data_IF_616476550589
#
_entry.id   IF_616476550589
#
_cell.length_a   1.000
_cell.length_b   1.000
_cell.length_c   1.000
_cell.angle_alpha   90.00
_cell.angle_beta   90.00
_cell.angle_gamma   90.00
#
_symmetry.space_group_name_H-M   'P 1'
#
loop_
_entity.id
_entity.type
_entity.pdbx_description
1 polymer ?
#
# COMPACT_ATOMS: atom_id res chain seq x y z
N UNK A 1 48.79 51.06 24.57
CA UNK A 1 48.50 52.08 23.41
C UNK A 1 48.03 52.27 22.33
N UNK A 2 46.66 52.67 22.62
CA UNK A 2 45.97 53.41 21.24
C UNK A 2 47.08 54.60 20.39
N UNK A 3 46.80 54.67 19.34
CA UNK A 3 45.78 56.12 18.90
C UNK A 3 44.79 55.50 18.04
N UNK A 4 43.86 56.51 17.91
CA UNK A 4 42.65 56.70 16.78
C UNK A 4 43.13 57.53 15.62
N UNK A 5 42.86 57.59 14.73
CA UNK A 5 42.74 58.95 14.23
C UNK A 5 41.38 58.61 13.07
N UNK A 6 40.89 59.52 13.44
CA UNK A 6 38.84 60.01 12.32
C UNK A 6 39.49 60.85 11.17
N UNK A 7 38.16 60.26 10.44
CA UNK A 7 37.68 61.68 9.52
C UNK A 7 36.69 60.44 8.07
N UNK A 8 36.06 60.69 8.58
CA UNK A 8 34.74 61.60 7.92
C UNK A 8 34.27 61.37 6.35
N UNK A 9 33.08 61.08 6.24
CA UNK A 9 32.45 61.42 4.46
C UNK A 9 31.39 60.68 4.73
N UNK A 10 29.98 60.66 5.22
CA UNK A 10 29.09 61.76 4.52
C UNK A 10 27.93 60.86 4.11
N UNK A 11 26.84 61.21 4.46
CA UNK A 11 25.37 61.48 3.93
C UNK A 11 25.32 60.74 2.88
N UNK A 12 24.18 59.29 2.52
CA UNK A 12 22.54 59.97 1.85
C UNK A 12 21.95 58.94 2.38
N UNK A 13 20.58 59.45 3.31
CA UNK A 13 19.26 58.83 3.48
C UNK A 13 18.58 58.50 1.75
N UNK A 14 18.25 57.63 1.60
CA UNK A 14 17.03 57.20 0.99
C UNK A 14 15.98 56.22 1.96
N UNK A 15 14.62 57.00 1.86
CA UNK A 15 13.40 56.40 2.48
C UNK A 15 12.91 55.81 1.96
N UNK A 16 12.75 54.41 2.65
CA UNK A 16 11.80 53.01 2.43
C UNK A 16 10.45 53.79 1.77
N UNK A 17 10.15 53.60 0.52
CA UNK A 17 8.94 53.88 0.05
C UNK A 17 7.99 52.46 0.15
N UNK A 18 7.40 52.28 0.91
CA UNK A 18 6.39 51.18 1.19
C UNK A 18 5.70 51.12 -0.17
N UNK A 19 5.94 50.32 -0.79
CA UNK A 19 5.11 50.11 -2.50
C UNK A 19 4.16 49.35 -1.60
N UNK A 20 2.92 49.79 -1.39
CA UNK A 20 1.51 49.43 -1.11
C UNK A 20 1.51 48.28 -2.77
N UNK A 21 0.90 47.00 -2.52
CA UNK A 21 0.57 45.88 -3.66
C UNK A 21 -0.44 46.68 -4.06
N UNK A 22 -0.86 46.94 -5.67
CA UNK A 22 -2.05 46.64 -6.10
C UNK A 22 -3.28 45.62 -5.78
N UNK A 23 -3.90 46.21 -4.95
CA UNK A 23 -5.17 45.20 -4.61
C UNK A 23 -5.75 44.86 -5.70
N UNK A 24 -5.53 43.17 -6.07
CA UNK A 24 -5.75 42.26 -6.82
C UNK A 24 -7.68 42.56 -7.55
N UNK A 25 -7.96 42.59 -8.55
CA UNK A 25 -9.43 43.01 -9.11
C UNK A 25 -9.99 41.83 -9.16
N UNK A 26 -11.72 41.90 -8.83
CA UNK A 26 -12.50 41.01 -7.97
C UNK A 26 -12.34 39.68 -9.28
N UNK A 27 -12.56 39.06 -8.25
CA UNK A 27 -13.14 37.62 -9.10
C UNK A 27 -13.75 37.24 -10.54
N UNK A 28 -12.88 37.17 -11.19
CA UNK A 28 -13.14 36.49 -13.05
C UNK A 28 -13.35 35.56 -12.49
N UNK A 29 -14.37 34.77 -12.61
CA UNK A 29 -14.27 32.87 -11.96
C UNK A 29 -14.00 32.42 -13.57
N UNK A 30 -12.47 31.64 -13.18
CA UNK A 30 -12.22 31.06 -14.98
C UNK A 30 -12.17 29.55 -14.37
N UNK A 31 -12.15 28.71 -15.57
CA UNK A 31 -12.15 27.75 -15.23
C UNK A 31 -11.01 26.88 -14.38
N UNK A 32 -9.91 27.38 -14.07
CA UNK A 32 -9.05 26.98 -13.02
C UNK A 32 -9.56 26.71 -11.53
N UNK A 33 -10.43 28.31 -11.39
CA UNK A 33 -11.23 28.78 -10.09
C UNK A 33 -12.63 27.63 -10.08
N UNK A 34 -13.04 27.61 -11.35
CA UNK A 34 -14.17 26.36 -10.85
C UNK A 34 -13.65 25.11 -10.76
N UNK A 35 -12.83 24.41 -11.12
CA UNK A 35 -11.94 23.10 -11.02
C UNK A 35 -11.56 23.09 -9.27
N UNK A 36 -11.12 24.30 -8.54
CA UNK A 36 -10.85 24.15 -7.61
C UNK A 36 -11.51 24.04 -6.39
N UNK A 37 -12.82 24.86 -6.57
CA UNK A 37 -13.98 25.20 -5.78
C UNK A 37 -14.97 23.90 -5.56
N UNK A 38 -14.94 23.19 -7.01
CA UNK A 38 -16.36 22.73 -7.29
C UNK A 38 -15.89 21.02 -6.93
N UNK A 39 -16.70 19.63 -7.09
CA UNK A 39 -16.63 18.59 -7.29
C UNK A 39 -16.49 18.08 -9.04
N UNK A 40 -15.94 17.03 -8.83
CA UNK A 40 -16.66 16.69 -10.02
C UNK A 40 -18.13 16.15 -10.85
N UNK A 41 -18.42 16.32 -9.82
CA UNK A 41 -19.97 15.75 -9.88
C UNK A 41 -21.15 17.28 -9.83
N UNK A 42 -20.35 18.11 -9.19
CA UNK A 42 -21.30 19.18 -9.07
C UNK A 42 -20.75 19.96 -10.31
N UNK A 43 -19.17 20.14 -11.04
CA UNK A 43 -19.42 20.28 -12.29
C UNK A 43 -19.96 19.67 -13.39
N UNK A 44 -20.06 18.35 -13.35
CA UNK A 44 -21.00 17.55 -14.50
C UNK A 44 -22.46 17.87 -13.99
N UNK A 45 -23.13 18.12 -12.95
CA UNK A 45 -24.69 18.61 -12.71
C UNK A 45 -24.89 20.41 -13.56
N UNK A 46 -23.76 21.16 -12.95
CA UNK A 46 -23.94 22.15 -14.01
C UNK A 46 -23.83 22.41 -14.96
N UNK A 47 -23.06 21.60 -15.68
CA UNK A 47 -22.79 21.58 -17.09
C UNK A 47 -24.20 20.76 -18.03
N UNK A 48 -24.44 19.66 -17.18
CA UNK A 48 -26.13 19.70 -17.64
C UNK A 48 -27.01 20.68 -17.98
N UNK A 49 -27.16 21.48 -16.32
CA UNK A 49 -28.09 22.49 -17.13
C UNK A 49 -27.70 23.48 -17.50
N UNK A 50 -26.74 23.46 -17.72
CA UNK A 50 -26.23 24.70 -18.71
C UNK A 50 -26.43 24.20 -20.20
N UNK A 51 -26.24 23.02 -20.64
CA UNK A 51 -26.35 22.23 -21.93
C UNK A 51 -28.17 22.27 -22.40
N UNK A 52 -28.63 22.08 -21.02
CA UNK A 52 -30.18 22.11 -21.53
C UNK A 52 -30.81 23.16 -21.61
N UNK A 53 -30.18 24.40 -20.78
CA UNK A 53 -30.52 25.73 -21.28
C UNK A 53 -30.02 26.13 -22.94
N UNK A 54 -28.96 25.68 -23.11
CA UNK A 54 -28.42 25.47 -23.95
C UNK A 54 -29.63 25.80 -25.35
N UNK A 55 -29.88 24.28 -25.60
CA UNK A 55 -30.75 23.89 -25.89
C UNK A 55 -31.85 24.17 -26.08
N UNK A 56 -32.92 24.78 -25.10
CA UNK A 56 -33.72 25.86 -25.50
C UNK A 56 -33.98 27.44 -25.77
N UNK A 57 -32.33 27.32 -25.64
CA UNK A 57 -32.04 29.07 -26.55
C UNK A 57 -31.76 28.99 -27.69
N UNK A 58 -31.26 27.62 -28.26
CA UNK A 58 -31.45 27.69 -29.38
C UNK A 58 -32.33 27.59 -30.58
N UNK A 59 -33.21 26.56 -29.62
CA UNK A 59 -34.80 26.57 -30.06
C UNK A 59 -35.61 27.43 -30.41
N UNK A 60 -35.86 28.48 -29.83
CA UNK A 60 -36.27 29.94 -29.66
C UNK A 60 -35.30 30.62 -30.70
N UNK A 61 -34.18 30.53 -30.62
CA UNK A 61 -33.40 30.92 -31.69
C UNK A 61 -32.72 30.77 -33.21
N UNK A 62 -34.04 30.25 -33.74
CA UNK A 62 -33.47 29.89 -34.96
C UNK A 62 -32.36 28.76 -35.40
N UNK A 63 -31.67 27.88 -33.99
CA UNK A 63 -30.74 27.78 -33.79
C UNK A 63 -29.28 28.44 -33.15
N UNK A 64 -29.39 29.57 -32.57
CA UNK A 64 -27.99 30.36 -32.42
C UNK A 64 -28.21 30.16 -30.60
N UNK A 65 -27.12 30.01 -30.21
CA UNK A 65 -26.79 30.02 -28.76
C UNK A 65 -26.55 31.45 -28.40
N UNK A 66 -27.12 32.05 -27.28
CA UNK A 66 -26.72 33.00 -26.79
C UNK A 66 -24.73 33.35 -26.46
N UNK A 67 -23.94 34.14 -26.70
CA UNK A 67 -22.89 34.15 -26.31
C UNK A 67 -22.17 34.06 -24.66
N UNK A 68 -23.03 34.20 -24.20
CA UNK A 68 -22.93 34.14 -22.63
C UNK A 68 -22.85 32.32 -22.51
N UNK A 69 -23.93 31.98 -22.71
CA UNK A 69 -23.90 30.70 -22.47
C UNK A 69 -23.07 29.87 -23.45
N UNK A 70 -22.80 30.30 -24.30
CA UNK A 70 -21.33 29.42 -24.89
C UNK A 70 -20.15 29.25 -24.60
N UNK A 71 -20.14 31.00 -23.74
CA UNK A 71 -18.91 31.23 -22.94
C UNK A 71 -19.14 30.01 -21.81
N UNK A 72 -20.34 30.07 -21.00
CA UNK A 72 -19.79 29.30 -20.01
C UNK A 72 -20.04 27.92 -19.85
N UNK A 73 -20.59 27.41 -20.98
CA UNK A 73 -20.40 26.30 -21.41
C UNK A 73 -18.87 25.51 -21.68
N UNK A 74 -18.44 26.21 -22.51
CA UNK A 74 -16.83 26.27 -22.27
C UNK A 74 -16.32 25.97 -21.14
N UNK A 75 -16.28 26.93 -20.14
CA UNK A 75 -15.59 27.50 -19.57
C UNK A 75 -15.79 26.25 -18.37
N UNK A 76 -16.90 25.50 -18.12
CA UNK A 76 -17.32 24.51 -16.88
C UNK A 76 -16.83 23.03 -17.77
N UNK A 77 -16.62 23.30 -18.91
CA UNK A 77 -16.05 21.62 -19.83
C UNK A 77 -14.59 21.67 -19.38
N UNK A 78 -13.61 23.35 -19.53
CA UNK A 78 -12.73 23.28 -19.25
C UNK A 78 -12.54 22.92 -17.96
N UNK A 79 -13.19 23.95 -17.64
CA UNK A 79 -13.09 22.88 -15.35
C UNK A 79 -13.19 21.73 -15.02
N UNK A 80 -13.85 21.30 -15.88
CA UNK A 80 -14.21 19.58 -15.47
C UNK A 80 -13.00 18.61 -15.86
N UNK A 81 -11.97 19.52 -17.31
CA UNK A 81 -10.81 18.76 -17.82
C UNK A 81 -9.85 18.69 -16.57
N UNK A 82 -9.76 19.90 -16.51
CA UNK A 82 -9.07 20.42 -15.21
C UNK A 82 -8.87 19.75 -14.08
N UNK A 83 -10.27 19.53 -13.26
CA UNK A 83 -10.66 18.61 -12.57
C UNK A 83 -10.36 17.05 -12.49
N UNK A 84 -10.37 16.65 -13.40
CA UNK A 84 -9.85 15.36 -14.28
C UNK A 84 -8.82 15.22 -13.87
N UNK A 85 -7.76 15.84 -14.52
CA UNK A 85 -6.58 16.04 -14.33
C UNK A 85 -5.84 16.27 -13.14
N UNK A 86 -6.16 16.89 -12.35
CA UNK A 86 -5.67 17.38 -10.81
C UNK A 86 -6.32 15.86 -10.33
N UNK A 87 -7.54 15.16 -10.19
CA UNK A 87 -7.61 13.91 -9.29
C UNK A 87 -6.82 12.91 -10.38
N UNK A 88 -6.01 12.48 -11.26
CA UNK A 88 -5.23 11.96 -11.80
C UNK A 88 -3.82 12.50 -10.94
N UNK A 89 -3.24 13.45 -11.36
CA UNK A 89 -2.49 13.95 -11.12
C UNK A 89 -1.80 13.56 -9.54
N UNK A 90 -2.47 14.03 -8.71
CA UNK A 90 -2.79 13.33 -7.27
C UNK A 90 -2.80 11.78 -6.77
N UNK A 91 -3.73 11.05 -7.47
CA UNK A 91 -3.27 10.00 -7.76
C UNK A 91 -2.05 9.18 -7.43
N UNK A 92 -0.88 9.94 -9.29
CA UNK A 92 -0.16 9.87 -9.03
C UNK A 92 1.02 9.84 -7.97
N UNK A 93 1.12 11.00 -7.29
CA UNK A 93 1.66 12.15 -5.98
C UNK A 93 1.54 10.87 -4.73
N UNK A 94 0.11 10.24 -4.45
CA UNK A 94 0.12 8.66 -3.90
C UNK A 94 0.65 7.69 -4.18
N UNK A 95 0.65 7.22 -5.52
CA UNK A 95 1.33 6.23 -6.08
C UNK A 95 3.10 6.53 -5.80
N UNK A 96 3.67 7.42 -5.87
CA UNK A 96 5.23 7.75 -5.94
C UNK A 96 4.76 7.61 -4.32
N UNK A 97 4.71 8.47 -3.51
CA UNK A 97 4.71 8.19 -1.98
C UNK A 97 5.20 6.94 -1.69
N UNK A 98 4.17 6.17 -1.90
CA UNK A 98 3.81 4.94 -1.45
C UNK A 98 4.86 3.79 -2.34
N UNK A 99 5.22 4.10 -3.54
CA UNK A 99 6.77 3.27 -3.70
C UNK A 99 8.02 3.80 -3.28
N UNK A 100 8.10 4.99 -2.98
CA UNK A 100 9.25 5.97 -2.15
C UNK A 100 9.53 5.04 -0.71
N UNK A 101 8.24 5.08 0.29
CA UNK A 101 8.21 4.51 1.41
C UNK A 101 8.28 3.38 1.00
N UNK A 102 8.24 2.30 0.33
CA UNK A 102 8.27 0.83 0.21
C UNK A 102 9.92 0.87 -0.06
N UNK A 103 10.60 1.56 -0.73
CA UNK A 103 12.06 1.61 -1.11
C UNK A 103 12.86 2.12 0.04
N UNK A 104 12.58 3.17 0.89
CA UNK A 104 13.27 2.84 2.61
C UNK A 104 12.70 1.83 3.44
N UNK A 105 11.68 1.38 3.34
CA UNK A 105 11.04 -0.01 4.09
C UNK A 105 12.16 -1.37 4.29
N UNK A 106 12.56 -1.41 2.69
CA UNK A 106 13.26 -2.74 1.80
C UNK A 106 14.69 -2.08 2.69
N UNK A 107 15.28 -0.86 2.65
CA UNK A 107 16.42 -0.37 2.65
C UNK A 107 16.73 -0.86 4.44
N UNK A 108 15.92 -0.10 5.17
CA UNK A 108 16.03 -0.32 6.88
C UNK A 108 15.51 -1.78 7.21
N UNK A 109 14.47 -2.95 6.33
CA UNK A 109 14.78 -3.99 6.86
C UNK A 109 16.55 -4.73 6.88
N UNK A 110 16.75 -4.83 5.95
CA UNK A 110 18.16 -5.03 5.19
C UNK A 110 19.35 -4.56 6.20
N UNK A 111 18.96 -3.19 6.77
CA UNK A 111 19.86 -2.59 7.75
C UNK A 111 19.39 -3.47 8.94
N UNK A 112 18.44 -3.48 9.49
CA UNK A 112 18.27 -4.17 10.41
C UNK A 112 18.91 -5.78 10.49
N UNK A 113 18.39 -6.19 9.88
CA UNK A 113 18.68 -7.80 9.57
C UNK A 113 20.30 -7.79 9.88
N UNK A 114 20.96 -7.26 8.96
CA UNK A 114 22.48 -7.03 9.20
C UNK A 114 22.84 -6.79 10.32
N UNK A 115 22.68 -5.82 11.34
CA UNK A 115 22.60 -5.68 12.34
C UNK A 115 22.17 -6.44 13.52
N UNK A 116 21.01 -7.28 13.23
CA UNK A 116 20.56 -8.92 14.03
C UNK A 116 21.87 -9.89 13.90
N UNK A 117 21.96 -10.05 12.59
CA UNK A 117 23.16 -11.06 12.26
C UNK A 117 24.38 -11.00 12.65
N UNK A 118 24.57 -9.62 13.31
CA UNK A 118 26.03 -9.05 13.40
C UNK A 118 26.07 -9.75 15.23
N UNK A 119 24.98 -9.07 15.67
CA UNK A 119 24.66 -9.38 17.70
C UNK A 119 24.76 -10.85 16.86
N UNK A 120 24.39 -11.80 16.57
CA UNK A 120 24.08 -13.08 17.19
C UNK A 120 25.49 -14.09 16.33
N UNK A 121 26.40 -13.36 15.35
CA UNK A 121 27.57 -13.99 15.20
C UNK A 121 28.44 -13.62 16.47
N UNK A 122 28.26 -12.37 16.99
CA UNK A 122 29.06 -12.57 18.26
C UNK A 122 28.78 -12.76 19.70
N UNK A 123 27.76 -12.86 19.90
CA UNK A 123 26.65 -14.39 20.86
C UNK A 123 27.74 -15.49 20.52
N UNK A 124 27.34 -15.85 18.91
CA UNK A 124 27.95 -17.46 18.84
C UNK A 124 29.65 -17.14 18.87
N UNK A 125 30.29 -16.01 18.68
CA UNK A 125 31.66 -16.18 18.94
C UNK A 125 31.73 -15.87 20.86
N UNK A 126 31.12 -15.53 21.25
CA UNK A 126 30.71 -15.44 22.89
C UNK A 126 31.01 -16.60 23.18
N UNK A 127 29.94 -17.49 22.77
CA UNK A 127 29.59 -18.37 23.29
C UNK A 127 30.81 -19.92 23.32
N UNK A 128 31.43 -19.81 21.90
CA UNK A 128 32.59 -20.42 22.04
C UNK A 128 33.38 -20.50 22.73
N UNK A 129 34.13 -18.80 22.80
CA UNK A 129 35.42 -18.34 23.60
C UNK A 129 34.97 -18.96 25.11
N UNK A 130 33.63 -18.88 25.40
CA UNK A 130 33.36 -18.95 27.00
C UNK A 130 33.06 -20.21 27.27
N UNK A 131 33.01 -21.55 26.66
CA UNK A 131 32.57 -22.63 26.30
C UNK A 131 34.23 -23.07 26.42
N UNK A 132 34.97 -22.72 25.01
CA UNK A 132 36.61 -23.40 25.14
C UNK A 132 37.29 -23.68 26.38
N UNK A 133 36.96 -22.50 27.25
CA UNK A 133 37.71 -21.95 28.70
C UNK A 133 37.28 -22.20 29.65
N UNK A 134 35.90 -23.17 29.61
CA UNK A 134 35.00 -23.41 31.01
C UNK A 134 34.39 -22.26 31.63
N UNK A 135 34.19 -20.93 30.86
CA UNK A 135 33.64 -19.78 31.82
C UNK A 135 32.53 -19.90 31.83
N UNK A 136 31.70 -19.57 32.98
CA UNK A 136 30.35 -19.68 32.91
C UNK A 136 29.87 -18.04 33.08
N UNK A 137 30.83 -17.27 33.65
CA UNK A 137 30.60 -15.70 33.76
C UNK A 137 31.55 -14.43 33.59
N UNK A 138 31.24 -13.97 32.91
CA UNK A 138 32.52 -12.49 32.27
C UNK A 138 32.18 -11.08 33.09
N UNK A 139 32.33 -10.58 34.17
CA UNK A 139 32.04 -9.60 34.42
C UNK A 139 32.78 -8.36 33.86
N UNK A 140 32.48 -7.04 33.16
CA UNK A 140 33.14 -6.05 32.90
C UNK A 140 32.13 -4.92 34.44
N UNK A 141 33.24 -3.48 34.07
CA UNK A 141 32.62 -2.65 35.25
C UNK A 141 31.28 -2.53 35.32
N UNK A 142 30.73 -2.46 34.06
CA UNK A 142 29.21 -2.10 34.03
C UNK A 142 28.20 -2.92 33.46
N UNK A 143 28.46 -3.95 33.16
CA UNK A 143 28.11 -5.35 32.36
C UNK A 143 28.64 -6.61 32.58
N UNK A 144 27.80 -7.67 32.70
CA UNK A 144 27.86 -9.21 32.84
C UNK A 144 27.36 -9.99 31.78
N UNK A 145 28.30 -10.93 31.65
CA UNK A 145 27.73 -12.08 30.38
C UNK A 145 28.05 -12.99 30.66
N UNK A 146 26.80 -13.72 30.56
CA UNK A 146 26.69 -15.23 31.41
C UNK A 146 26.20 -16.08 30.56
N UNK A 147 26.68 -17.59 30.00
CA UNK A 147 26.38 -18.49 29.35
C UNK A 147 25.02 -19.25 30.73
N UNK A 148 23.24 -18.92 30.09
CA UNK A 148 22.86 -19.60 30.54
C UNK A 148 22.20 -20.87 29.96
N UNK A 149 21.33 -21.68 30.53
CA UNK A 149 21.28 -22.91 30.09
C UNK A 149 19.74 -22.28 29.31
N UNK A 150 19.21 -22.76 28.46
CA UNK A 150 17.74 -22.58 27.95
C UNK A 150 17.01 -22.60 29.04
N UNK A 151 15.81 -22.39 28.90
CA UNK A 151 14.93 -22.11 29.99
C UNK A 151 14.11 -24.10 29.35
N UNK A 152 14.19 -24.76 28.32
CA UNK A 152 13.88 -25.90 27.79
C UNK A 152 15.20 -26.42 27.24
N UNK A 153 15.42 -27.89 27.78
CA UNK A 153 16.08 -28.69 27.35
C UNK A 153 16.12 -28.72 25.48
N UNK A 154 16.71 -28.79 24.79
CA UNK A 154 16.88 -28.63 23.14
C UNK A 154 16.79 -29.81 22.69
N UNK A 155 15.72 -30.21 21.80
CA UNK A 155 15.42 -31.40 21.24
C UNK A 155 16.92 -31.27 20.37
N UNK A 156 17.80 -32.67 20.27
CA UNK A 156 18.70 -32.81 19.43
C UNK A 156 17.99 -33.98 18.58
N UNK A 157 17.85 -34.36 17.30
CA UNK A 157 17.48 -35.10 16.39
C UNK A 157 19.20 -35.48 15.76
N UNK A 158 20.14 -36.49 16.23
CA UNK A 158 21.15 -37.42 15.66
C UNK A 158 20.63 -38.27 14.23
N UNK A 159 19.39 -38.44 13.85
CA UNK A 159 19.53 -38.94 12.85
C UNK A 159 18.24 -39.39 12.96
N UNK A 160 17.32 -38.49 11.96
CA UNK A 160 16.07 -38.48 11.63
C UNK A 160 15.24 -39.40 11.02
N UNK A 161 16.04 -40.85 10.36
CA UNK A 161 15.78 -42.18 9.72
C UNK A 161 15.77 -42.86 10.65
N UNK A 162 15.31 -43.19 11.78
CA UNK A 162 15.86 -43.58 13.27
C UNK A 162 14.20 -43.45 13.41
N UNK A 163 13.56 -42.10 13.54
CA UNK A 163 12.81 -41.67 14.46
C UNK A 163 10.97 -42.55 13.76
N UNK A 164 10.76 -43.21 14.54
CA UNK A 164 9.34 -43.83 14.55
C UNK A 164 8.22 -42.84 13.97
N UNK A 165 7.39 -43.01 12.63
CA UNK A 165 6.63 -42.53 12.07
C UNK A 165 5.28 -41.82 13.05
N UNK A 166 5.50 -42.22 14.34
CA UNK A 166 4.63 -41.47 15.41
C UNK A 166 5.05 -40.27 15.90
N UNK A 167 6.17 -39.57 15.45
CA UNK A 167 6.54 -38.09 15.77
C UNK A 167 6.73 -37.39 14.80
N UNK A 168 6.51 -38.02 13.44
CA UNK A 168 6.57 -37.68 11.98
C UNK A 168 5.20 -36.59 11.79
N UNK A 169 4.96 -35.30 11.68
CA UNK A 169 3.93 -34.35 11.86
C UNK A 169 4.00 -34.45 9.88
N UNK A 170 2.73 -34.77 9.76
CA UNK A 170 2.35 -35.10 8.31
C UNK A 170 1.43 -33.94 7.35
N UNK A 171 1.95 -33.31 6.40
CA UNK A 171 1.11 -32.05 5.68
C UNK A 171 0.53 -32.73 4.89
N UNK A 172 -0.28 -32.96 4.19
CA UNK A 172 -0.51 -33.21 2.39
C UNK A 172 -1.35 -32.16 2.50
N UNK A 173 -1.70 -31.51 0.86
CA UNK A 173 -2.54 -30.94 -0.10
C UNK A 173 -3.27 -32.00 -0.72
N UNK A 174 -4.32 -32.03 -0.96
CA UNK A 174 -5.29 -32.57 -1.26
C UNK A 174 -6.62 -31.73 -1.98
N UNK A 175 -6.73 -32.16 -3.26
CA UNK A 175 -8.34 -31.63 -3.50
C UNK A 175 -9.79 -32.42 -3.09
N UNK A 176 -10.46 -31.77 -3.06
CA UNK A 176 -12.00 -32.37 -2.92
C UNK A 176 -12.11 -33.56 -2.99
N UNK A 177 -11.88 -34.24 -4.43
CA UNK A 177 -12.53 -35.28 -4.87
C UNK A 177 -11.08 -36.19 -4.54
N UNK A 178 -10.06 -36.02 -4.45
CA UNK A 178 -9.05 -36.66 -3.48
C UNK A 178 -8.87 -37.11 -2.20
N UNK A 179 -9.47 -36.77 -1.78
CA UNK A 179 -10.09 -36.60 0.13
C UNK A 179 -10.96 -37.41 0.00
N UNK A 180 -12.49 -37.37 -0.87
CA UNK A 180 -13.51 -38.02 -0.85
C UNK A 180 -13.40 -39.18 -1.50
N UNK A 181 -12.47 -39.50 -2.41
CA UNK A 181 -11.86 -41.05 -2.80
C UNK A 181 -10.95 -41.86 -1.14
N UNK A 182 -9.88 -40.90 -0.54
CA UNK A 182 -9.71 -41.47 0.35
C UNK A 182 -10.44 -42.10 1.22
N UNK A 183 -11.28 -41.45 1.60
CA UNK A 183 -12.60 -41.58 2.74
C UNK A 183 -13.51 -42.67 2.28
N UNK A 184 -13.51 -42.66 1.28
CA UNK A 184 -14.44 -44.27 0.34
C UNK A 184 -13.82 -45.59 0.72
N UNK A 185 -12.43 -45.16 0.69
CA UNK A 185 -11.68 -46.84 1.03
C UNK A 185 -11.29 -47.06 2.51
N UNK A 186 -11.61 -45.58 2.84
CA UNK A 186 -11.83 -45.91 4.84
C UNK A 186 -13.07 -46.72 5.40
N UNK A 187 -12.75 -47.65 6.01
CA UNK A 187 -13.67 -48.53 7.16
C UNK A 187 -14.87 -47.66 7.95
N UNK A 188 -16.11 -47.53 7.94
CA UNK A 188 -16.95 -47.01 8.79
C UNK A 188 -16.52 -46.16 10.16
N UNK A 189 -16.21 -47.38 10.49
CA UNK A 189 -15.65 -47.27 12.35
C UNK A 189 -13.94 -46.71 12.07
N UNK A 190 -13.14 -46.31 11.38
CA UNK A 190 -11.62 -45.80 11.45
C UNK A 190 -11.68 -44.51 12.36
N UNK A 191 -11.22 -44.41 13.12
CA UNK A 191 -10.94 -43.14 13.51
C UNK A 191 -10.68 -41.76 12.78
N UNK A 192 -9.28 -42.10 11.49
CA UNK A 192 -9.44 -40.97 10.96
C UNK A 192 -10.50 -40.64 9.80
N UNK A 193 -11.29 -41.84 9.78
CA UNK A 193 -12.79 -41.62 8.95
C UNK A 193 -13.55 -40.49 9.84
N UNK A 194 -13.57 -40.41 10.84
CA UNK A 194 -14.69 -39.44 11.63
C UNK A 194 -13.89 -38.03 11.39
N UNK A 195 -12.90 -37.92 11.76
CA UNK A 195 -11.20 -36.69 11.25
C UNK A 195 -12.09 -36.21 9.83
N UNK A 196 -11.16 -37.04 8.96
CA UNK A 196 -11.45 -36.41 7.64
C UNK A 196 -12.71 -36.33 7.13
N UNK A 197 -14.03 -36.81 7.82
CA UNK A 197 -15.19 -36.32 7.39
C UNK A 197 -15.97 -34.39 7.97
N UNK A 198 -15.35 -34.28 8.72
CA UNK A 198 -15.59 -33.38 9.74
C UNK A 198 -14.87 -32.10 9.15
N UNK A 199 -15.60 -30.99 8.19
CA UNK A 199 -15.51 -29.79 7.29
C UNK A 199 -14.77 -28.61 8.38
N UNK A 200 -14.43 -28.67 9.35
CA UNK A 200 -13.59 -27.74 10.42
C UNK A 200 -12.21 -28.25 10.46
N UNK A 201 -12.35 -29.75 10.81
CA UNK A 201 -10.57 -30.02 10.87
C UNK A 201 -9.93 -29.99 9.76
N UNK A 202 -9.93 -29.08 8.99
CA UNK A 202 -9.14 -28.73 7.28
C UNK A 202 -9.49 -27.32 7.44
N UNK A 203 -8.41 -26.54 6.93
CA UNK A 203 -8.19 -25.41 6.55
C UNK A 203 -8.64 -25.22 4.66
N UNK A 204 -10.07 -24.95 4.27
CA UNK A 204 -10.34 -25.57 2.63
C UNK A 204 -10.37 -23.93 2.13
N UNK A 205 -9.51 -23.83 0.93
CA UNK A 205 -9.34 -22.53 -0.28
C UNK A 205 -9.95 -23.34 -0.99
N UNK A 206 -10.63 -22.16 -2.07
CA UNK A 206 -11.13 -22.51 -3.07
C UNK A 206 -9.67 -22.23 -4.02
N UNK A 207 -10.00 -23.27 -4.84
CA UNK A 207 -8.62 -23.68 -6.00
C UNK A 207 -8.95 -22.49 -7.35
N UNK A 208 -8.67 -21.38 -7.12
CA UNK A 208 -9.63 -20.53 -8.10
C UNK A 208 -9.08 -20.66 -9.44
N UNK A 209 -7.90 -21.31 -9.40
CA UNK A 209 -7.45 -21.78 -10.98
C UNK A 209 -7.91 -22.76 -11.63
N UNK A 210 -8.52 -24.03 -11.29
CA UNK A 210 -9.45 -24.66 -11.54
C UNK A 210 -10.85 -24.27 -11.34
N UNK A 211 -10.97 -23.34 -10.59
CA UNK A 211 -12.56 -22.66 -10.98
C UNK A 211 -12.64 -22.24 -11.97
N UNK A 212 -11.69 -20.55 -12.52
CA UNK A 212 -11.49 -20.35 -13.58
C UNK A 212 -11.37 -21.00 -14.78
N UNK A 213 -10.64 -21.92 -14.66
CA UNK A 213 -10.26 -22.95 -15.99
C UNK A 213 -11.77 -24.21 -16.13
N UNK A 214 -12.46 -24.87 -15.33
CA UNK A 214 -13.82 -24.84 -15.65
C UNK A 214 -14.49 -23.97 -16.05
N UNK A 215 -15.02 -23.00 -15.63
CA UNK A 215 -16.01 -22.03 -16.22
C UNK A 215 -15.68 -21.81 -17.61
N UNK A 216 -14.34 -21.10 -17.87
CA UNK A 216 -13.72 -20.65 -19.20
C UNK A 216 -14.01 -21.91 -20.20
N UNK A 217 -14.30 -23.27 -19.78
CA UNK A 217 -14.31 -24.20 -20.61
C UNK A 217 -15.60 -24.70 -20.67
N UNK A 218 -16.68 -23.74 -19.97
CA UNK A 218 -17.80 -24.30 -19.95
C UNK A 218 -18.81 -25.00 -19.66
N UNK A 219 -17.78 -25.12 -18.44
CA UNK A 219 -18.63 -26.02 -17.05
C UNK A 219 -19.36 -25.23 -16.24
N UNK A 220 -20.07 -25.09 -15.89
CA UNK A 220 -20.99 -24.14 -15.14
C UNK A 220 -20.72 -24.92 -13.22
N UNK A 221 -20.15 -24.10 -12.41
CA UNK A 221 -19.41 -24.73 -11.09
C UNK A 221 -20.42 -24.00 -10.44
N UNK A 222 -21.55 -24.88 -9.27
CA UNK A 222 -22.17 -24.10 -8.78
C UNK A 222 -21.90 -23.24 -7.53
N UNK A 223 -21.87 -21.57 -7.61
CA UNK A 223 -21.49 -20.91 -6.28
C UNK A 223 -20.48 -20.62 -6.53
N UNK A 224 -19.59 -20.28 -8.17
CA UNK A 224 -18.78 -19.65 -8.33
C UNK A 224 -19.28 -19.33 -9.92
N UNK A 225 -19.05 -17.90 -9.79
CA UNK A 225 -19.19 -17.10 -11.40
C UNK A 225 -18.16 -16.41 -11.76
N UNK A 226 -17.63 -16.17 -12.71
CA UNK A 226 -16.71 -15.56 -13.40
C UNK A 226 -17.35 -14.01 -13.82
N UNK A 227 -16.96 -12.81 -13.42
CA UNK A 227 -17.49 -11.23 -13.96
C UNK A 227 -16.54 -10.40 -14.40
N UNK A 228 -16.47 -9.78 -15.50
CA UNK A 228 -15.86 -8.72 -15.69
C UNK A 228 -16.17 -7.45 -14.95
N UNK A 229 -14.95 -6.81 -14.08
CA UNK A 229 -15.78 -5.84 -13.49
C UNK A 229 -14.96 -4.65 -14.23
N UNK A 230 -15.27 -3.27 -14.00
CA UNK A 230 -14.48 -1.97 -14.46
C UNK A 230 -14.00 -1.85 -13.24
N UNK A 231 -12.54 -1.56 -13.18
CA UNK A 231 -11.46 -0.34 -12.67
C UNK A 231 -11.39 1.00 -13.25
N UNK A 232 -10.98 1.91 -11.95
CA UNK A 232 -10.45 2.86 -12.76
C UNK A 232 -8.64 3.06 -13.15
N UNK A 233 -8.55 3.21 -14.26
CA UNK A 233 -7.10 2.88 -15.01
C UNK A 233 -7.05 4.38 -15.36
N UNK A 234 -5.62 5.07 -14.87
CA UNK A 234 -4.92 5.90 -15.13
C UNK A 234 -3.74 5.45 -16.61
N UNK A 235 -3.81 6.08 -17.28
CA UNK A 235 -3.08 6.26 -18.56
C UNK A 235 -2.03 6.70 -18.83
#
# INVERSE_FOLDING_TARGET
MCPDTSALESSQSSTVLASVAPESPPTRTGPQALSKTMSLFELDESLCLLMDSAVEAASENDGEIPEELRRAVLEYCEAFGQKVDNIATYIHALEFEAANARAEIDRLAVRKSAAENRVERLKGLLKFFMASRNIKSMKGRLNTISLRKNSQDSLILTDPTKLPSEFWRISVVLNGAQLEEVISYLPREHRLRACLTNPDAFKREPDNARIRAAIASGITVKGAEVRREHHVRLT
#
